data_IF_156014358478
#
_entry.id   IF_156014358478
#
_cell.length_a   1.000
_cell.length_b   1.000
_cell.length_c   1.000
_cell.angle_alpha   90.00
_cell.angle_beta   90.00
_cell.angle_gamma   90.00
#
_symmetry.space_group_name_H-M   'P 1'
#
loop_
_entity.id
_entity.type
_entity.pdbx_description
1 polymer ?
#
# COMPACT_ATOMS: atom_id res chain seq x y z
N UNK A 1 -25.86 -26.77 -27.96
CA UNK A 1 -25.74 -25.93 -27.48
C UNK A 1 -25.28 -25.89 -26.22
N UNK A 2 -23.80 -25.62 -26.35
CA UNK A 2 -22.97 -26.08 -25.12
C UNK A 2 -22.53 -24.97 -25.01
N UNK A 3 -22.85 -23.92 -24.13
CA UNK A 3 -22.03 -22.90 -23.56
C UNK A 3 -22.10 -23.18 -22.25
N UNK A 4 -20.40 -23.13 -21.75
CA UNK A 4 -19.69 -23.01 -20.34
C UNK A 4 -19.72 -23.48 -19.54
N UNK A 5 -18.67 -24.32 -19.39
CA UNK A 5 -17.50 -24.67 -18.09
C UNK A 5 -17.01 -23.66 -18.12
N UNK A 6 -17.17 -22.56 -17.28
CA UNK A 6 -16.49 -21.13 -16.78
C UNK A 6 -15.64 -22.57 -15.85
N UNK A 7 -13.97 -22.76 -16.37
CA UNK A 7 -12.90 -23.57 -15.49
C UNK A 7 -13.04 -22.62 -14.32
N UNK A 8 -12.85 -24.01 -13.14
CA UNK A 8 -13.03 -23.81 -11.78
C UNK A 8 -12.23 -22.84 -11.39
N UNK A 9 -10.90 -22.89 -11.90
CA UNK A 9 -9.44 -22.23 -11.89
C UNK A 9 -9.43 -20.64 -12.73
N UNK A 10 -10.41 -20.62 -13.44
CA UNK A 10 -10.54 -19.06 -14.09
C UNK A 10 -11.55 -18.64 -12.98
N UNK A 11 -12.79 -19.01 -12.75
CA UNK A 11 -13.14 -18.61 -11.55
C UNK A 11 -12.50 -18.18 -10.26
N UNK A 12 -11.99 -19.01 -9.52
CA UNK A 12 -10.98 -18.72 -8.81
C UNK A 12 -9.58 -17.65 -8.57
N UNK A 13 -9.50 -17.63 -10.06
CA UNK A 13 -8.32 -16.41 -10.15
C UNK A 13 -8.74 -15.17 -10.45
N UNK A 14 -10.18 -15.18 -11.01
CA UNK A 14 -10.88 -14.42 -11.20
C UNK A 14 -11.19 -13.12 -9.69
N UNK A 15 -12.04 -13.96 -8.86
CA UNK A 15 -12.54 -14.20 -7.41
C UNK A 15 -11.06 -13.33 -6.86
N UNK A 16 -9.58 -13.95 -6.81
CA UNK A 16 -8.73 -13.86 -6.06
C UNK A 16 -8.00 -12.43 -6.80
N UNK A 17 -8.32 -11.64 -7.76
CA UNK A 17 -7.88 -10.38 -8.70
C UNK A 17 -9.24 -9.85 -7.91
N UNK A 18 -10.19 -9.80 -7.97
CA UNK A 18 -11.02 -8.94 -7.32
C UNK A 18 -10.84 -8.49 -6.07
N UNK A 19 -10.77 -9.71 -5.17
CA UNK A 19 -10.40 -9.40 -3.92
C UNK A 19 -8.98 -8.68 -3.28
N UNK A 20 -8.05 -8.73 -4.26
CA UNK A 20 -6.90 -7.94 -4.33
C UNK A 20 -7.18 -6.60 -4.73
N UNK A 21 -8.05 -6.53 -6.06
CA UNK A 21 -8.63 -4.58 -6.11
C UNK A 21 -8.84 -4.08 -5.13
N UNK A 22 -9.79 -5.07 -4.59
CA UNK A 22 -10.92 -4.34 -3.44
C UNK A 22 -9.90 -3.93 -1.91
N UNK A 23 -9.13 -4.61 -1.77
CA UNK A 23 -8.01 -4.61 -0.39
C UNK A 23 -7.51 -3.08 -1.30
N UNK A 24 -6.72 -3.01 -2.24
CA UNK A 24 -6.14 -1.95 -3.10
C UNK A 24 -6.54 -0.63 -2.71
N UNK A 25 -7.88 -0.75 -3.78
CA UNK A 25 -9.18 0.37 -3.19
C UNK A 25 -9.01 1.16 -1.94
N UNK A 26 -9.40 0.10 -1.36
CA UNK A 26 -9.98 0.13 0.68
C UNK A 26 -8.77 0.87 1.25
N UNK A 27 -7.31 0.50 0.83
CA UNK A 27 -6.43 0.92 1.29
C UNK A 27 -6.31 2.50 0.32
N UNK A 28 -6.21 2.35 -0.41
CA UNK A 28 -6.19 3.56 -1.29
C UNK A 28 -7.17 5.41 -0.68
N UNK A 29 -8.33 3.94 -0.76
CA UNK A 29 -9.34 5.53 -0.10
C UNK A 29 -8.97 6.03 1.33
N UNK A 30 -8.71 4.40 2.08
CA UNK A 30 -8.30 5.42 3.38
C UNK A 30 -7.05 6.34 3.47
N UNK A 31 -6.37 6.38 2.98
CA UNK A 31 -4.95 7.17 2.45
C UNK A 31 -5.59 8.46 2.10
N UNK A 32 -6.68 8.58 0.95
CA UNK A 32 -6.97 9.60 0.45
C UNK A 32 -8.26 10.65 1.61
N UNK A 33 -8.88 9.97 2.17
CA UNK A 33 -9.80 10.00 3.20
C UNK A 33 -8.60 10.74 4.81
N UNK A 34 -7.56 9.99 4.64
CA UNK A 34 -6.44 11.41 5.87
C UNK A 34 -5.75 12.55 4.83
N UNK A 35 -5.70 11.92 3.36
CA UNK A 35 -4.97 13.45 2.71
C UNK A 35 -5.86 14.78 3.04
N UNK A 36 -7.26 14.45 2.97
CA UNK A 36 -7.99 15.51 3.05
C UNK A 36 -7.97 16.05 3.94
N UNK A 37 -8.51 15.11 5.35
CA UNK A 37 -8.72 15.52 6.95
C UNK A 37 -7.60 15.78 7.25
N UNK A 38 -7.52 17.25 7.69
CA UNK A 38 -6.52 18.15 8.72
C UNK A 38 -6.64 17.79 10.12
N UNK A 39 -7.44 17.51 10.45
CA UNK A 39 -7.84 16.58 11.44
C UNK A 39 -8.00 15.46 11.91
N UNK A 40 -7.59 14.66 13.33
CA UNK A 40 -7.92 13.09 13.39
C UNK A 40 -9.31 13.00 13.59
N UNK A 41 -9.96 13.74 14.38
CA UNK A 41 -11.60 13.79 14.91
C UNK A 41 -12.31 13.62 13.43
N UNK A 42 -11.88 14.29 12.41
CA UNK A 42 -13.18 14.59 11.12
C UNK A 42 -12.56 13.19 10.65
N UNK A 43 -11.30 12.59 10.61
CA UNK A 43 -10.50 11.49 10.02
C UNK A 43 -11.14 10.02 10.34
N UNK A 44 -12.17 10.01 11.74
CA UNK A 44 -12.31 8.85 12.44
C UNK A 44 -13.62 8.35 12.02
N UNK A 45 -14.66 9.39 11.68
CA UNK A 45 -15.64 9.69 11.23
C UNK A 45 -15.86 9.05 10.08
N UNK A 46 -15.07 9.79 9.08
CA UNK A 46 -14.99 9.89 7.46
C UNK A 46 -14.79 7.78 7.24
N UNK A 47 -13.57 7.80 7.90
CA UNK A 47 -13.21 6.77 8.02
C UNK A 47 -14.10 5.41 8.50
N UNK A 48 -14.77 5.53 9.35
CA UNK A 48 -15.86 4.39 10.33
C UNK A 48 -16.82 4.30 9.02
N UNK A 49 -17.69 5.45 7.84
CA UNK A 49 -18.36 6.02 7.22
C UNK A 49 -17.71 5.21 5.84
N UNK A 50 -17.01 5.14 4.86
CA UNK A 50 -16.09 4.15 4.44
C UNK A 50 -16.05 2.88 4.65
N UNK A 51 -15.75 2.56 6.10
CA UNK A 51 -15.82 1.15 5.88
C UNK A 51 -17.17 0.46 6.25
N UNK A 52 -18.41 1.20 6.62
CA UNK A 52 -19.90 0.55 7.00
C UNK A 52 -20.21 0.48 5.44
N UNK A 53 -19.74 1.22 4.00
CA UNK A 53 -20.14 1.46 3.03
C UNK A 53 -19.39 -0.11 2.13
N UNK A 54 -17.96 -0.29 2.76
CA UNK A 54 -17.61 -1.13 2.12
C UNK A 54 -18.20 -2.83 2.70
N UNK A 55 -18.61 -2.63 4.18
CA UNK A 55 -19.08 -3.89 4.87
C UNK A 55 -20.50 -4.11 4.25
N UNK A 56 -21.15 -3.13 3.36
CA UNK A 56 -22.58 -3.19 3.29
C UNK A 56 -22.32 -3.73 2.40
N UNK A 57 -21.49 -3.97 1.14
CA UNK A 57 -21.52 -4.71 -0.41
C UNK A 57 -20.41 -5.80 0.00
N UNK A 58 -20.27 -6.25 1.08
CA UNK A 58 -19.36 -7.39 1.15
C UNK A 58 -19.71 -8.80 0.71
N UNK A 59 -21.37 -8.93 1.17
CA UNK A 59 -21.77 -10.29 0.56
C UNK A 59 -22.42 -10.43 -0.94
N UNK A 60 -22.08 -9.18 -1.72
CA UNK A 60 -22.17 -9.60 -2.83
C UNK A 60 -21.09 -11.21 -4.01
N UNK A 61 -22.36 -11.86 -4.19
CA UNK A 61 -21.91 -13.07 -4.97
C UNK A 61 -21.57 -13.15 -6.55
N UNK A 62 -22.22 -12.09 -7.48
CA UNK A 62 -22.49 -11.79 -8.74
C UNK A 62 -21.15 -11.10 -9.25
N UNK A 63 -19.99 -11.92 -9.84
CA UNK A 63 -18.83 -11.39 -10.44
C UNK A 63 -19.19 -9.92 -11.37
N UNK A 64 -20.61 -10.01 -11.82
CA UNK A 64 -20.32 -8.81 -12.84
C UNK A 64 -20.65 -7.64 -12.74
N UNK A 65 -21.68 -8.10 -11.59
CA UNK A 65 -22.22 -6.75 -10.35
C UNK A 65 -20.93 -6.37 -9.39
N UNK A 66 -20.04 -7.22 -8.85
CA UNK A 66 -18.82 -6.75 -8.23
C UNK A 66 -17.90 -6.17 -9.16
N UNK A 67 -17.89 -6.82 -10.47
CA UNK A 67 -16.98 -5.71 -11.18
C UNK A 67 -17.65 -4.41 -11.74
N UNK A 68 -18.42 -4.37 -11.57
CA UNK A 68 -19.17 -2.90 -11.63
C UNK A 68 -18.98 -1.60 -10.55
N UNK A 69 -19.44 -3.01 -9.54
CA UNK A 69 -18.83 -2.01 -8.12
C UNK A 69 -17.38 -1.06 -8.01
N UNK A 70 -17.03 -2.00 -8.54
CA UNK A 70 -15.17 -1.99 -8.41
C UNK A 70 -14.82 -0.68 -9.32
N UNK A 71 -15.41 -0.81 -10.36
CA UNK A 71 -15.23 0.48 -11.35
C UNK A 71 -15.79 1.67 -11.12
N UNK A 72 -17.34 1.88 -10.61
CA UNK A 72 -17.94 2.79 -9.96
C UNK A 72 -17.23 3.41 -8.89
N UNK A 73 -16.67 2.62 -7.87
CA UNK A 73 -15.94 2.90 -6.76
C UNK A 73 -14.58 3.47 -7.23
N UNK A 74 -13.48 2.82 -7.99
CA UNK A 74 -12.47 3.42 -8.66
C UNK A 74 -12.79 4.61 -9.20
N UNK A 75 -13.52 5.04 -10.08
CA UNK A 75 -14.46 6.37 -11.09
C UNK A 75 -14.68 7.50 -9.77
N UNK A 76 -15.27 7.19 -8.51
CA UNK A 76 -15.50 7.88 -7.76
C UNK A 76 -14.07 8.26 -6.88
N UNK A 77 -13.32 7.31 -6.38
CA UNK A 77 -12.08 7.65 -5.65
C UNK A 77 -11.24 8.82 -6.59
N UNK A 78 -11.56 8.29 -8.33
CA UNK A 78 -10.44 9.37 -8.97
C UNK A 78 -11.14 10.24 -9.08
N UNK A 79 -12.20 10.57 -8.95
CA UNK A 79 -13.00 12.02 -9.08
C UNK A 79 -12.50 13.24 -7.77
N UNK A 80 -12.13 12.47 -6.70
CA UNK A 80 -12.03 13.14 -5.31
C UNK A 80 -10.62 13.15 -5.07
N UNK A 81 -9.52 12.67 -5.97
CA UNK A 81 -8.26 12.66 -5.69
C UNK A 81 -7.92 14.11 -4.94
N UNK A 82 -7.11 13.93 -4.05
CA UNK A 82 -6.19 15.17 -3.89
C UNK A 82 -5.09 15.40 -4.36
N UNK A 83 -4.97 16.79 -5.00
CA UNK A 83 -4.23 17.19 -6.27
C UNK A 83 -2.34 16.99 -5.40
N UNK A 84 -2.32 17.40 -4.32
CA UNK A 84 -1.34 17.05 -3.58
C UNK A 84 -0.97 15.77 -2.27
N UNK A 85 -1.10 14.97 -2.74
CA UNK A 85 -0.95 14.15 -1.55
C UNK A 85 0.05 13.88 -0.48
N UNK A 86 -0.68 13.85 0.56
CA UNK A 86 0.70 13.49 1.57
C UNK A 86 1.80 12.01 1.25
N UNK A 87 3.53 12.77 0.89
CA UNK A 87 4.71 11.31 0.14
C UNK A 87 5.42 12.08 1.90
N UNK A 88 5.60 10.48 2.46
CA UNK A 88 6.88 11.15 3.59
C UNK A 88 8.25 11.25 3.27
N UNK A 89 8.70 11.94 3.71
CA UNK A 89 9.98 12.74 3.16
C UNK A 89 11.07 12.11 2.43
N UNK A 90 11.27 10.79 3.20
CA UNK A 90 12.00 9.75 2.50
C UNK A 90 11.56 9.02 1.07
N UNK A 91 10.43 9.13 0.92
CA UNK A 91 10.27 8.12 -0.20
C UNK A 91 9.99 9.25 -1.58
N UNK A 92 9.91 7.94 -2.54
CA UNK A 92 9.69 8.90 -3.82
C UNK A 92 8.84 10.04 -4.20
N UNK A 93 9.42 11.45 -4.70
CA UNK A 93 8.47 12.63 -4.84
C UNK A 93 8.25 13.50 -3.15
N UNK A 94 8.87 13.00 -1.82
CA UNK A 94 8.80 13.56 -0.88
C UNK A 94 10.11 14.44 -0.58
N UNK A 95 10.17 15.55 0.35
CA UNK A 95 11.28 16.59 0.62
C UNK A 95 12.78 16.03 0.52
N UNK A 96 12.58 15.23 1.11
CA UNK A 96 13.99 14.47 2.01
C UNK A 96 14.44 13.63 0.88
N UNK A 97 13.76 12.78 -0.65
CA UNK A 97 13.94 12.10 -1.54
C UNK A 97 15.59 12.59 -1.94
N UNK A 98 16.56 11.20 -1.90
CA UNK A 98 17.66 11.52 -2.60
C UNK A 98 18.66 12.76 -1.88
N UNK A 99 17.98 12.84 -0.71
CA UNK A 99 18.91 14.00 -0.39
C UNK A 99 20.76 13.54 0.19
N UNK A 100 20.45 12.10 0.72
CA UNK A 100 21.58 11.62 0.99
C UNK A 100 22.20 10.21 0.47
N UNK A 101 21.95 10.31 -0.89
CA UNK A 101 22.51 9.38 -1.35
C UNK A 101 23.75 8.87 -1.35
N UNK A 102 23.42 6.56 -1.05
CA UNK A 102 25.00 6.20 -0.92
C UNK A 102 25.92 6.71 -2.13
N UNK A 103 27.30 6.76 -1.76
CA UNK A 103 28.46 6.91 -2.76
C UNK A 103 28.40 6.05 -3.53
N UNK A 104 28.72 6.15 -4.47
CA UNK A 104 28.79 4.69 -5.64
C UNK A 104 29.62 3.77 -5.79
N UNK A 105 29.71 2.91 -5.38
CA UNK A 105 30.79 1.29 -5.04
C UNK A 105 31.96 2.16 -6.01
N UNK A 106 32.67 2.59 -6.62
CA UNK A 106 33.43 2.82 -7.23
C UNK A 106 34.77 3.37 -6.58
N UNK A 107 34.73 4.73 -6.09
CA UNK A 107 35.33 5.50 -6.12
C UNK A 107 36.48 5.34 -4.41
N UNK A 108 37.75 4.68 -4.69
CA UNK A 108 38.52 4.04 -3.41
C UNK A 108 38.94 5.42 -3.10
N UNK A 109 38.55 6.52 -2.26
CA UNK A 109 39.00 7.80 -1.91
C UNK A 109 39.14 8.44 -0.73
N UNK A 110 37.90 7.20 0.20
CA UNK A 110 38.01 7.70 1.82
C UNK A 110 38.24 5.80 2.65
N UNK A 111 39.28 5.25 2.09
CA UNK A 111 40.22 4.68 3.30
C UNK A 111 41.39 5.15 3.78
N UNK A 112 40.77 6.18 4.60
CA UNK A 112 41.24 7.22 5.76
C UNK A 112 40.17 7.63 6.22
N UNK A 113 39.40 7.37 7.30
CA UNK A 113 39.70 7.41 9.00
C UNK A 113 38.69 6.69 9.67
N UNK A 114 39.59 5.60 10.50
CA UNK A 114 38.76 4.74 11.25
C UNK A 114 37.42 4.74 11.97
N UNK A 115 36.93 3.91 12.53
CA UNK A 115 36.22 3.55 13.74
C UNK A 115 34.56 4.18 14.07
N UNK A 116 33.52 3.07 13.67
CA UNK A 116 33.07 2.79 14.56
C UNK A 116 32.34 1.88 13.80
N UNK A 117 32.86 0.22 13.82
CA UNK A 117 32.11 -1.15 13.28
C UNK A 117 31.23 -1.46 14.08
N UNK A 118 29.58 -1.04 14.04
CA UNK A 118 29.03 -1.85 14.68
C UNK A 118 28.16 -2.98 13.48
N UNK A 119 28.22 -4.66 14.17
CA UNK A 119 28.27 -6.01 13.34
C UNK A 119 27.27 -5.87 13.07
N UNK A 120 26.80 -5.68 11.35
CA UNK A 120 25.67 -6.31 10.52
C UNK A 120 26.12 -6.81 9.53
N UNK A 121 26.55 -8.05 9.77
CA UNK A 121 27.39 -9.07 8.61
C UNK A 121 26.35 -10.25 8.36
N UNK A 122 26.02 -10.58 9.32
CA UNK A 122 24.83 -11.90 9.42
C UNK A 122 23.45 -12.02 8.80
N UNK A 123 22.85 -10.44 9.03
CA UNK A 123 21.35 -10.64 8.11
C UNK A 123 20.89 -10.28 6.69
N UNK A 124 21.76 -10.55 6.24
CA UNK A 124 21.82 -9.96 4.94
C UNK A 124 21.48 -10.81 3.84
N UNK A 125 21.91 -12.40 4.00
CA UNK A 125 22.14 -13.54 3.30
C UNK A 125 20.59 -14.18 3.03
N UNK A 126 19.75 -14.26 3.96
CA UNK A 126 18.68 -14.72 4.22
C UNK A 126 17.05 -14.17 4.03
N UNK A 127 17.50 -12.57 3.13
CA UNK A 127 16.38 -11.73 3.18
C UNK A 127 16.35 -11.57 1.57
N UNK A 128 17.00 -12.43 0.76
CA UNK A 128 16.92 -11.20 -0.85
C UNK A 128 16.12 -13.00 -1.60
N UNK A 129 15.67 -13.81 -1.30
CA UNK A 129 14.93 -14.83 -1.38
C UNK A 129 13.06 -14.84 -1.18
N UNK A 130 12.91 -13.54 -0.46
CA UNK A 130 11.56 -13.06 0.05
C UNK A 130 10.58 -11.80 -0.28
N UNK A 131 11.54 -10.77 -0.61
CA UNK A 131 11.88 -9.93 -0.80
C UNK A 131 10.84 -9.40 -2.04
N UNK A 132 10.03 -10.15 -2.94
CA UNK A 132 9.09 -9.81 -3.56
C UNK A 132 7.71 -9.53 -2.93
N UNK A 133 7.57 -10.17 -1.86
CA UNK A 133 5.97 -10.45 -1.56
C UNK A 133 6.04 -9.32 -0.24
N UNK A 134 7.06 -8.94 0.37
CA UNK A 134 7.14 -8.17 1.38
C UNK A 134 6.91 -6.83 1.19
N UNK A 135 7.17 -6.53 0.09
CA UNK A 135 7.04 -4.77 0.06
C UNK A 135 5.87 -4.32 0.00
N UNK A 136 4.41 -5.36 0.89
CA UNK A 136 3.34 -4.83 1.07
C UNK A 136 3.20 -4.18 2.67
N UNK A 137 4.27 -4.86 3.16
CA UNK A 137 4.03 -5.26 4.70
C UNK A 137 4.62 -3.92 5.55
N UNK A 138 5.46 -3.29 4.71
CA UNK A 138 6.60 -2.63 5.51
C UNK A 138 5.74 -0.81 6.22
N UNK A 139 5.20 -0.47 4.98
CA UNK A 139 4.46 1.00 5.27
C UNK A 139 3.18 0.84 6.40
N UNK A 140 2.81 0.16 7.56
CA UNK A 140 2.48 0.11 8.32
C UNK A 140 2.98 -0.24 9.95
N UNK A 141 4.05 0.34 10.07
CA UNK A 141 4.29 -0.11 11.72
C UNK A 141 4.29 1.44 12.55
N UNK A 142 3.34 1.67 12.36
CA UNK A 142 3.12 3.36 12.87
C UNK A 142 3.64 2.65 14.64
N UNK A 143 4.35 3.66 14.97
CA UNK A 143 5.02 3.82 16.33
C UNK A 143 4.13 3.42 17.76
N UNK A 144 4.20 2.29 18.54
CA UNK A 144 4.25 1.95 19.64
C UNK A 144 4.80 3.35 20.61
N UNK A 145 4.33 4.32 20.33
CA UNK A 145 4.29 5.29 21.06
C UNK A 145 3.34 4.86 21.98
N UNK A 146 4.28 4.63 23.14
CA UNK A 146 4.21 4.19 24.39
C UNK A 146 4.05 5.68 25.04
N UNK A 147 2.57 6.01 25.55
CA UNK A 147 1.82 7.15 26.19
C UNK A 147 1.93 6.28 27.53
N UNK A 148 3.42 6.96 28.41
CA UNK A 148 3.11 7.56 30.05
C UNK A 148 3.75 8.57 29.97
#
# INVERSE_FOLDING_TARGET
>A
MSAAAVSTAGYLARRAAQKERVRILYRRALKETLNWAVHRHLFYQDASDLRERFEANKHVEDLDTIDRLIADAEASHNKWRHPDPYIVPWAPGGSKFTRNPAPPSGNTSVESCHAFKFSIVVFRYLIDCATSLMQIEIVYDYGKEDND
#
